data_IF_977306540259
#
_entry.id   IF_977306540259
#
_cell.length_a   1.000
_cell.length_b   1.000
_cell.length_c   1.000
_cell.angle_alpha   90.00
_cell.angle_beta   90.00
_cell.angle_gamma   90.00
#
_symmetry.space_group_name_H-M   'P 1'
#
loop_
_entity.id
_entity.type
_entity.pdbx_description
1 polymer ?
#
# COMPACT_ATOMS: atom_id res chain seq x y z
N UNK A 1 22.60 -37.92 -23.92
CA UNK A 1 22.15 -37.58 -25.36
C UNK A 1 20.10 -37.73 -25.07
N UNK A 2 19.93 -37.23 -24.00
CA UNK A 2 18.47 -36.82 -24.40
C UNK A 2 18.20 -35.57 -23.70
N UNK A 3 17.34 -34.81 -24.40
CA UNK A 3 16.94 -33.47 -24.81
C UNK A 3 16.44 -33.55 -23.79
N UNK A 4 16.16 -32.26 -22.67
CA UNK A 4 15.61 -31.94 -21.30
C UNK A 4 15.44 -30.69 -21.20
N UNK A 5 14.42 -29.88 -20.58
CA UNK A 5 13.87 -28.58 -20.27
C UNK A 5 14.04 -28.48 -18.90
N UNK A 6 14.78 -27.02 -18.18
CA UNK A 6 14.59 -27.19 -16.99
C UNK A 6 12.92 -26.63 -16.56
N UNK A 7 12.73 -26.84 -15.67
CA UNK A 7 11.53 -26.59 -15.02
C UNK A 7 11.47 -25.89 -13.86
N UNK A 8 12.39 -24.96 -13.61
CA UNK A 8 12.54 -23.94 -12.39
C UNK A 8 13.57 -23.58 -12.55
N UNK A 9 13.77 -22.16 -11.92
CA UNK A 9 15.25 -21.26 -11.86
C UNK A 9 16.03 -21.35 -11.25
N UNK A 10 16.86 -21.13 -11.53
CA UNK A 10 18.24 -21.38 -10.86
C UNK A 10 18.01 -20.48 -9.44
N UNK A 11 18.10 -20.99 -8.26
CA UNK A 11 18.01 -19.87 -7.28
C UNK A 11 19.35 -19.73 -7.11
N UNK A 12 20.47 -20.29 -7.52
CA UNK A 12 21.71 -19.61 -7.07
C UNK A 12 22.03 -18.30 -7.31
N UNK A 13 23.32 -18.13 -7.18
CA UNK A 13 24.05 -16.40 -7.70
C UNK A 13 24.24 -16.38 -8.92
N UNK A 14 24.53 -17.64 -9.64
CA UNK A 14 25.49 -18.10 -10.96
C UNK A 14 24.32 -18.02 -11.82
N UNK A 15 23.09 -17.89 -11.57
CA UNK A 15 22.11 -18.07 -12.22
C UNK A 15 22.40 -19.07 -13.55
N UNK A 16 22.87 -19.96 -13.83
CA UNK A 16 23.01 -20.58 -14.77
C UNK A 16 22.25 -21.22 -16.00
N UNK A 17 21.15 -21.45 -15.23
CA UNK A 17 19.45 -21.93 -16.20
C UNK A 17 18.41 -20.93 -15.70
N UNK A 18 17.06 -21.06 -16.78
CA UNK A 18 16.17 -20.76 -16.32
C UNK A 18 14.80 -21.77 -16.74
N UNK A 19 13.40 -21.48 -16.20
CA UNK A 19 13.11 -22.58 -16.64
C UNK A 19 12.46 -22.30 -18.11
N UNK A 20 12.60 -23.35 -18.98
CA UNK A 20 12.45 -23.03 -20.28
C UNK A 20 13.54 -23.38 -21.11
N UNK A 21 14.42 -23.48 -20.26
CA UNK A 21 15.63 -23.25 -21.38
C UNK A 21 16.02 -24.88 -21.52
N UNK A 22 16.37 -25.09 -22.81
CA UNK A 22 16.96 -26.26 -23.30
C UNK A 22 18.50 -26.71 -22.79
N UNK A 23 18.34 -28.19 -22.44
CA UNK A 23 19.97 -28.97 -22.43
C UNK A 23 19.50 -30.31 -23.03
N UNK A 24 20.81 -31.03 -23.01
CA UNK A 24 21.28 -32.20 -23.66
C UNK A 24 21.89 -32.99 -22.43
N UNK A 25 21.34 -34.03 -21.73
CA UNK A 25 21.88 -35.17 -20.71
C UNK A 25 23.34 -35.43 -21.30
N UNK A 26 24.29 -35.32 -20.39
CA UNK A 26 26.08 -36.01 -20.75
C UNK A 26 26.27 -37.21 -20.18
N UNK A 27 25.58 -37.11 -19.34
CA UNK A 27 25.96 -38.33 -17.44
C UNK A 27 24.82 -38.17 -16.69
N UNK A 28 24.96 -39.49 -16.21
CA UNK A 28 23.99 -39.71 -14.93
C UNK A 28 24.30 -40.20 -13.78
N UNK A 29 24.53 -39.98 -12.57
CA UNK A 29 24.93 -40.03 -11.57
C UNK A 29 23.70 -40.59 -10.66
N UNK A 30 23.90 -41.35 -9.01
CA UNK A 30 23.26 -41.86 -8.25
C UNK A 30 22.13 -40.25 -7.58
N UNK A 31 22.92 -38.91 -7.82
CA UNK A 31 22.42 -37.78 -7.13
C UNK A 31 22.50 -36.83 -8.10
N UNK A 32 22.99 -37.09 -9.12
CA UNK A 32 23.42 -35.70 -10.15
C UNK A 32 23.23 -36.25 -11.48
N UNK A 33 22.85 -35.07 -12.47
CA UNK A 33 22.27 -35.15 -13.72
C UNK A 33 23.59 -33.87 -14.22
N UNK A 34 24.16 -34.25 -15.03
CA UNK A 34 25.47 -33.33 -15.81
C UNK A 34 24.39 -33.18 -17.12
N UNK A 35 24.26 -31.79 -17.49
CA UNK A 35 23.61 -31.09 -18.95
C UNK A 35 24.20 -30.15 -19.31
N UNK A 36 24.74 -30.43 -20.82
CA UNK A 36 25.22 -29.08 -21.55
C UNK A 36 23.75 -28.16 -22.16
N UNK A 37 23.58 -26.99 -21.55
CA UNK A 37 23.23 -25.97 -22.30
C UNK A 37 23.25 -25.66 -23.89
N UNK A 38 22.32 -25.22 -24.51
CA UNK A 38 22.44 -24.77 -26.22
C UNK A 38 23.29 -23.84 -26.37
N UNK A 39 23.67 -23.03 -25.27
CA UNK A 39 24.73 -22.13 -24.87
C UNK A 39 26.30 -22.35 -24.73
N UNK A 40 25.98 -23.85 -24.47
CA UNK A 40 27.30 -24.25 -24.20
C UNK A 40 28.10 -24.84 -22.99
N UNK A 41 26.91 -23.94 -21.41
CA UNK A 41 27.24 -24.14 -20.42
C UNK A 41 26.76 -25.46 -19.89
N UNK A 42 27.93 -26.07 -18.94
CA UNK A 42 27.67 -27.30 -18.40
C UNK A 42 27.07 -26.89 -17.20
N UNK A 43 26.28 -27.41 -16.39
CA UNK A 43 25.59 -27.60 -15.15
C UNK A 43 25.25 -29.20 -14.59
N UNK A 44 25.84 -28.90 -13.68
CA UNK A 44 25.37 -30.00 -12.56
C UNK A 44 24.38 -29.42 -11.70
N UNK A 45 23.44 -31.07 -11.93
CA UNK A 45 21.89 -30.45 -11.20
C UNK A 45 21.97 -32.00 -10.14
N UNK A 46 21.32 -31.31 -8.76
CA UNK A 46 20.88 -31.57 -7.54
C UNK A 46 19.31 -31.87 -7.59
N UNK A 47 18.82 -32.57 -7.15
CA UNK A 47 16.74 -32.55 -7.00
C UNK A 47 16.59 -31.16 -6.37
N UNK A 48 15.87 -30.62 -6.56
CA UNK A 48 14.93 -29.28 -5.57
C UNK A 48 13.92 -29.72 -5.54
N UNK A 49 13.38 -29.05 -4.31
CA UNK A 49 11.96 -29.45 -3.71
C UNK A 49 11.25 -28.38 -4.22
N UNK A 50 9.70 -28.94 -4.28
CA UNK A 50 8.39 -28.13 -4.60
C UNK A 50 7.50 -28.09 -3.25
N UNK A 51 7.17 -27.31 -3.08
CA UNK A 51 6.12 -27.12 -1.37
C UNK A 51 5.29 -26.90 -2.32
N UNK A 52 3.63 -27.24 -2.09
CA UNK A 52 2.66 -27.00 -2.14
C UNK A 52 1.90 -25.99 -0.73
N UNK A 53 2.15 -24.75 -1.40
CA UNK A 53 1.41 -23.97 0.05
C UNK A 53 0.10 -23.36 0.12
N UNK A 54 -0.14 -23.34 1.43
CA UNK A 54 -1.82 -22.77 1.50
C UNK A 54 -1.74 -21.81 2.33
N UNK A 55 -2.60 -20.25 1.71
CA UNK A 55 -2.69 -19.13 2.25
C UNK A 55 -3.79 -19.11 3.22
N UNK A 56 -3.63 -18.92 4.21
CA UNK A 56 -4.79 -18.91 5.43
C UNK A 56 -4.85 -17.76 6.31
N UNK A 57 -5.82 -16.95 6.07
CA UNK A 57 -6.18 -15.46 6.54
C UNK A 57 -6.96 -16.08 7.88
N UNK A 58 -6.72 -15.65 8.66
CA UNK A 58 -7.62 -15.83 10.15
C UNK A 58 -8.56 -14.27 10.22
N UNK A 59 -9.43 -14.81 10.39
CA UNK A 59 -10.69 -13.51 10.07
C UNK A 59 -10.48 -12.57 11.52
N UNK A 60 -10.05 -11.55 11.34
CA UNK A 60 -9.67 -10.55 12.37
C UNK A 60 -8.26 -10.12 12.57
N UNK A 61 -6.87 -10.85 12.06
CA UNK A 61 -5.93 -10.50 11.66
C UNK A 61 -5.48 -9.93 10.34
N UNK A 62 -4.74 -8.98 10.12
CA UNK A 62 -4.01 -8.86 8.89
C UNK A 62 -3.14 -9.71 7.87
N UNK A 63 -2.74 -10.49 8.81
CA UNK A 63 -1.57 -11.06 8.52
C UNK A 63 -2.25 -12.94 7.79
N UNK A 64 -1.50 -12.78 6.85
CA UNK A 64 -2.04 -14.30 5.98
C UNK A 64 -1.02 -15.20 6.41
N UNK A 65 -1.09 -16.06 7.13
CA UNK A 65 -0.11 -17.27 7.24
C UNK A 65 -0.31 -18.64 6.23
N UNK A 66 1.18 -19.17 6.47
CA UNK A 66 1.70 -19.55 4.98
C UNK A 66 1.51 -21.49 5.87
N UNK A 67 1.04 -21.99 5.24
CA UNK A 67 0.92 -23.66 5.88
C UNK A 67 1.66 -24.53 4.75
N UNK A 68 2.64 -25.35 4.89
CA UNK A 68 2.98 -26.22 3.95
C UNK A 68 1.94 -27.28 3.67
N UNK A 69 1.36 -27.83 2.86
CA UNK A 69 0.24 -28.88 2.76
C UNK A 69 0.55 -30.13 2.20
N UNK A 70 2.27 -29.87 1.69
CA UNK A 70 2.81 -30.80 1.14
C UNK A 70 4.37 -30.41 0.05
N UNK A 71 4.93 -31.70 0.25
CA UNK A 71 6.16 -31.31 -0.49
C UNK A 71 6.66 -32.99 -1.56
N UNK A 72 7.44 -32.53 -2.81
CA UNK A 72 8.03 -33.02 -3.54
C UNK A 72 9.47 -32.83 -4.26
N UNK A 73 10.26 -33.49 -4.40
CA UNK A 73 11.79 -33.55 -4.40
C UNK A 73 11.75 -34.04 -5.63
N UNK A 74 12.08 -33.84 -6.38
CA UNK A 74 12.92 -34.15 -8.39
C UNK A 74 13.88 -33.40 -8.66
N UNK A 75 14.28 -33.77 -9.64
CA UNK A 75 15.51 -32.98 -10.64
C UNK A 75 14.58 -32.29 -11.23
N UNK A 76 14.95 -30.77 -11.57
CA UNK A 76 14.18 -29.68 -12.14
C UNK A 76 14.39 -30.08 -13.84
N UNK A 77 13.81 -31.13 -14.43
CA UNK A 77 14.16 -31.54 -15.69
C UNK A 77 13.42 -31.69 -15.97
N UNK A 78 12.49 -31.77 -17.75
CA UNK A 78 11.34 -32.81 -18.06
C UNK A 78 12.22 -32.77 -19.30
N UNK A 79 12.09 -34.07 -19.94
CA UNK A 79 12.34 -34.31 -20.99
C UNK A 79 11.39 -33.35 -22.49
N UNK A 80 12.07 -32.81 -23.07
CA UNK A 80 12.30 -32.00 -24.56
C UNK A 80 12.31 -32.35 -25.28
N UNK A 81 11.71 -34.13 -25.94
CA UNK A 81 11.69 -34.33 -27.07
C UNK A 81 10.23 -34.04 -28.09
N UNK A 82 9.49 -33.26 -27.38
CA UNK A 82 8.37 -32.31 -27.51
C UNK A 82 7.60 -31.41 -26.58
N UNK A 83 7.30 -30.48 -26.86
CA UNK A 83 6.50 -29.38 -26.08
C UNK A 83 6.01 -28.86 -26.32
N UNK A 84 4.81 -28.34 -25.23
CA UNK A 84 3.61 -27.92 -26.10
C UNK A 84 3.96 -26.29 -26.93
N UNK A 85 3.08 -25.99 -27.82
CA UNK A 85 2.94 -24.69 -28.31
C UNK A 85 2.66 -23.48 -27.14
N UNK A 86 2.26 -23.52 -26.50
CA UNK A 86 2.45 -22.75 -24.82
C UNK A 86 3.87 -22.42 -24.48
N UNK A 87 4.53 -23.73 -24.51
CA UNK A 87 5.86 -23.98 -23.36
C UNK A 87 6.81 -23.30 -24.58
N UNK A 88 6.52 -23.39 -25.73
CA UNK A 88 7.58 -22.72 -26.81
C UNK A 88 7.59 -21.47 -27.17
N UNK A 89 6.45 -20.47 -26.67
CA UNK A 89 6.36 -19.30 -26.48
C UNK A 89 7.68 -18.63 -25.67
N UNK A 90 8.13 -17.87 -26.33
CA UNK A 90 9.58 -16.82 -25.71
C UNK A 90 11.16 -17.54 -26.35
N UNK A 91 10.44 -19.14 -26.70
CA UNK A 91 12.02 -19.85 -27.25
C UNK A 91 12.37 -19.44 -29.01
N UNK A 92 13.06 -19.59 -29.27
CA UNK A 92 13.64 -19.51 -31.30
C UNK A 92 14.32 -20.99 -31.52
N UNK A 93 13.78 -21.55 -32.44
CA UNK A 93 14.34 -22.47 -32.93
C UNK A 93 15.15 -22.17 -34.29
N UNK A 94 16.14 -22.77 -34.68
CA UNK A 94 16.34 -22.35 -36.29
C UNK A 94 15.81 -23.64 -36.86
N UNK A 95 15.14 -25.23 -36.15
CA UNK A 95 14.45 -26.70 -36.94
C UNK A 95 13.73 -26.49 -36.17
N UNK A 96 12.22 -26.89 -36.05
CA UNK A 96 11.19 -27.17 -35.66
C UNK A 96 10.07 -28.04 -36.51
N UNK A 97 10.01 -29.08 -35.80
CA UNK A 97 8.62 -30.01 -36.75
C UNK A 97 7.13 -29.51 -35.74
N UNK A 98 6.04 -29.15 -36.16
CA UNK A 98 5.14 -28.52 -36.04
C UNK A 98 4.09 -29.50 -36.27
N UNK A 99 3.31 -29.89 -34.69
CA UNK A 99 1.87 -30.90 -34.99
C UNK A 99 0.66 -30.13 -34.75
N UNK A 100 0.00 -29.38 -35.43
CA UNK A 100 -1.18 -28.45 -35.38
C UNK A 100 -2.48 -28.70 -35.70
N UNK A 101 -2.53 -30.37 -35.73
CA UNK A 101 -4.03 -30.75 -35.94
C UNK A 101 -4.81 -30.45 -34.98
N UNK A 102 -4.40 -30.51 -33.42
CA UNK A 102 -6.11 -30.70 -32.64
C UNK A 102 -5.22 -28.83 -32.11
N UNK A 103 -4.89 -28.18 -32.76
CA UNK A 103 -4.85 -27.12 -32.16
C UNK A 103 -6.48 -25.98 -32.31
N UNK A 104 -6.82 -25.17 -30.92
CA UNK A 104 -7.97 -25.23 -30.32
C UNK A 104 -8.00 -23.84 -30.26
N UNK A 105 -6.91 -22.82 -30.17
CA UNK A 105 -6.95 -21.61 -29.33
C UNK A 105 -6.56 -20.28 -30.52
N UNK A 106 -7.26 -19.50 -30.43
CA UNK A 106 -7.21 -18.45 -31.40
C UNK A 106 -5.76 -17.85 -31.46
N UNK A 107 -4.95 -17.87 -32.69
CA UNK A 107 -3.68 -17.62 -32.79
C UNK A 107 -2.39 -18.71 -32.39
N UNK A 108 -2.89 -19.98 -31.75
CA UNK A 108 -2.07 -20.82 -31.16
C UNK A 108 -1.24 -20.98 -32.52
N UNK A 109 -1.55 -21.27 -33.88
CA UNK A 109 -0.75 -22.01 -34.90
C UNK A 109 0.00 -20.96 -35.41
N UNK A 110 -0.15 -19.37 -35.50
CA UNK A 110 0.87 -18.33 -35.11
C UNK A 110 2.20 -18.33 -34.56
N UNK A 111 1.52 -18.50 -33.26
CA UNK A 111 2.72 -18.58 -32.05
C UNK A 111 3.72 -20.40 -32.77
N UNK A 112 2.80 -21.06 -32.79
CA UNK A 112 4.14 -22.13 -33.30
C UNK A 112 4.77 -21.64 -34.43
N UNK A 113 4.61 -21.71 -35.55
CA UNK A 113 5.06 -20.93 -36.79
C UNK A 113 6.34 -20.07 -36.78
N UNK A 114 5.45 -19.12 -35.60
CA UNK A 114 6.66 -17.54 -35.43
C UNK A 114 7.71 -18.31 -34.42
N UNK A 115 8.00 -19.50 -33.63
CA UNK A 115 9.25 -19.92 -32.79
C UNK A 115 10.35 -20.27 -33.95
N UNK A 116 9.98 -20.54 -35.25
CA UNK A 116 11.38 -20.67 -36.28
C UNK A 116 11.86 -19.55 -37.03
N UNK A 117 12.91 -19.19 -36.90
CA UNK A 117 14.23 -18.04 -37.36
C UNK A 117 13.21 -17.90 -39.01
N UNK A 118 13.39 -19.20 -39.70
CA UNK A 118 12.96 -19.39 -41.12
C UNK A 118 11.78 -20.50 -41.67
N UNK A 119 11.47 -20.07 -43.09
CA UNK A 119 10.74 -21.06 -43.44
C UNK A 119 10.96 -22.43 -43.71
N UNK A 120 12.17 -22.41 -44.07
CA UNK A 120 13.28 -23.29 -44.38
C UNK A 120 13.30 -24.23 -42.92
N UNK A 121 13.19 -24.18 -42.12
CA UNK A 121 13.41 -25.07 -40.50
C UNK A 121 12.44 -25.64 -40.31
N UNK A 122 11.19 -25.43 -40.76
CA UNK A 122 10.04 -25.89 -40.55
C UNK A 122 9.22 -27.07 -41.65
N UNK A 123 9.14 -27.61 -40.16
CA UNK A 123 8.26 -29.19 -40.82
C UNK A 123 6.94 -29.39 -40.11
N UNK A 124 5.88 -29.64 -41.23
CA UNK A 124 4.42 -29.54 -40.59
C UNK A 124 4.29 -31.22 -40.63
N UNK A 125 4.04 -31.19 -39.53
CA UNK A 125 3.71 -33.00 -39.17
C UNK A 125 2.45 -33.41 -40.05
N UNK A 126 1.45 -32.35 -39.82
CA UNK A 126 0.30 -32.88 -40.27
C UNK A 126 -0.41 -31.33 -41.48
N UNK A 127 -1.15 -31.63 -41.91
CA UNK A 127 -1.35 -30.43 -42.66
C UNK A 127 -2.31 -29.05 -41.51
N UNK A 128 -1.70 -27.97 -41.55
CA UNK A 128 -2.58 -27.11 -40.71
C UNK A 128 -4.48 -26.73 -41.39
N UNK A 129 -5.11 -27.24 -40.25
CA UNK A 129 -6.88 -27.43 -40.85
C UNK A 129 -7.13 -25.95 -40.75
N UNK A 130 -8.41 -25.02 -42.02
CA UNK A 130 -8.13 -23.87 -41.62
C UNK A 130 -9.29 -23.62 -40.28
N UNK A 131 -9.92 -24.54 -39.41
CA UNK A 131 -10.24 -23.98 -38.12
C UNK A 131 -9.36 -23.69 -37.36
N UNK A 132 -8.28 -24.17 -37.32
CA UNK A 132 -7.06 -23.65 -36.29
C UNK A 132 -6.54 -22.12 -37.04
N UNK A 133 -6.94 -21.64 -38.29
CA UNK A 133 -6.30 -20.45 -37.91
C UNK A 133 -7.47 -19.18 -38.11
N UNK A 134 -7.80 -19.23 -36.80
CA UNK A 134 -8.68 -18.58 -36.31
C UNK A 134 -7.81 -17.27 -35.09
N UNK A 135 -8.67 -16.02 -35.22
CA UNK A 135 -8.33 -15.02 -34.94
C UNK A 135 -8.99 -14.36 -33.70
N UNK A 136 -8.93 -14.21 -32.55
CA UNK A 136 -9.67 -13.41 -31.80
C UNK A 136 -10.45 -12.30 -32.35
N UNK A 137 -12.06 -12.04 -32.71
CA UNK A 137 -12.60 -11.14 -32.93
C UNK A 137 -12.16 -9.90 -32.61
N UNK A 138 -11.67 -9.61 -31.53
CA UNK A 138 -11.37 -8.44 -30.81
C UNK A 138 -10.22 -7.66 -31.33
N UNK A 139 -9.14 -8.75 -31.82
CA UNK A 139 -7.90 -8.34 -31.77
C UNK A 139 -8.01 -7.67 -33.49
N UNK A 140 -8.83 -8.46 -34.64
CA UNK A 140 -9.11 -8.08 -36.00
C UNK A 140 -10.19 -6.86 -35.96
N UNK A 141 -10.80 -6.67 -34.89
CA UNK A 141 -11.83 -5.48 -34.69
C UNK A 141 -10.39 -4.44 -34.60
N UNK A 142 -9.48 -4.52 -33.50
CA UNK A 142 -8.90 -3.85 -32.77
C UNK A 142 -7.55 -2.89 -34.16
N UNK A 143 -7.12 -4.22 -34.34
CA UNK A 143 -6.29 -3.82 -35.98
C UNK A 143 -7.09 -3.16 -36.76
N UNK A 144 -8.21 -3.66 -37.18
CA UNK A 144 -8.63 -2.45 -37.94
C UNK A 144 -8.93 -1.42 -38.06
N UNK A 145 -9.26 -1.12 -36.79
CA UNK A 145 -9.61 0.57 -36.22
C UNK A 145 -8.52 1.24 -35.74
N UNK A 146 -7.19 0.58 -35.88
CA UNK A 146 -6.12 1.44 -35.47
C UNK A 146 -5.83 2.51 -35.91
N UNK A 147 -5.60 3.72 -35.23
CA UNK A 147 -5.46 5.18 -35.82
C UNK A 147 -4.10 5.11 -36.42
N UNK A 148 -4.04 6.52 -37.40
CA UNK A 148 -3.07 6.52 -37.93
C UNK A 148 -2.09 7.56 -36.62
N UNK A 149 -0.75 8.00 -36.83
CA UNK A 149 0.06 8.44 -35.95
C UNK A 149 -0.70 9.80 -35.64
N UNK A 150 -1.15 10.69 -36.24
CA UNK A 150 -1.72 12.04 -36.17
C UNK A 150 -3.00 11.88 -35.42
N UNK A 151 -4.06 10.74 -35.36
CA UNK A 151 -5.17 11.01 -35.35
C UNK A 151 -4.81 10.29 -33.45
N UNK A 152 -3.25 9.56 -33.56
CA UNK A 152 -3.34 9.35 -32.18
C UNK A 152 -2.51 10.01 -31.25
N UNK A 153 -1.93 11.28 -31.64
CA UNK A 153 -1.46 12.72 -30.73
C UNK A 153 -2.36 13.47 -30.59
N UNK A 154 -3.44 13.72 -31.58
CA UNK A 154 -4.58 14.76 -30.86
C UNK A 154 -5.37 13.52 -29.85
N UNK A 155 -5.29 12.68 -30.08
CA UNK A 155 -6.44 11.76 -29.38
C UNK A 155 -5.37 11.80 -27.68
N UNK A 156 -3.79 11.74 -27.34
CA UNK A 156 -3.35 11.49 -26.20
C UNK A 156 -3.58 13.06 -26.06
N UNK A 157 -3.38 14.44 -26.28
CA UNK A 157 -3.89 15.27 -26.19
C UNK A 157 -4.83 15.87 -25.22
N UNK A 158 -6.12 15.00 -25.80
CA UNK A 158 -7.08 15.19 -25.04
C UNK A 158 -7.79 14.18 -23.98
N UNK A 159 -6.87 12.96 -23.85
CA UNK A 159 -6.48 11.78 -22.52
C UNK A 159 -5.83 12.45 -21.66
N UNK A 160 -4.26 13.03 -21.90
CA UNK A 160 -3.88 13.95 -20.94
C UNK A 160 -4.92 14.93 -20.42
N UNK A 161 -5.35 15.39 -20.70
CA UNK A 161 -6.47 17.04 -20.21
C UNK A 161 -7.15 16.05 -19.57
N UNK A 162 -7.92 14.98 -19.33
CA UNK A 162 -9.26 14.12 -19.24
C UNK A 162 -8.55 13.61 -17.76
N UNK A 163 -7.41 13.03 -17.83
CA UNK A 163 -6.08 12.34 -16.84
C UNK A 163 -5.86 13.38 -15.88
N UNK A 164 -5.56 14.52 -16.42
CA UNK A 164 -5.14 15.50 -15.26
C UNK A 164 -6.54 16.52 -14.84
N UNK A 165 -7.88 15.80 -15.39
CA UNK A 165 -8.98 16.53 -14.87
C UNK A 165 -9.30 15.76 -13.64
N UNK A 166 -9.20 13.92 -14.04
CA UNK A 166 -9.67 13.38 -12.86
C UNK A 166 -8.30 13.40 -11.55
N UNK A 167 -7.28 13.58 -11.86
CA UNK A 167 -6.13 13.81 -11.21
C UNK A 167 -6.53 14.82 -9.77
N UNK A 168 -6.69 16.08 -10.66
CA UNK A 168 -7.04 17.43 -9.77
C UNK A 168 -8.87 17.62 -8.86
N UNK A 169 -9.30 16.81 -9.83
CA UNK A 169 -10.80 16.16 -9.30
C UNK A 169 -10.98 15.40 -7.50
N UNK A 170 -9.51 14.60 -7.33
CA UNK A 170 -9.12 13.63 -6.74
C UNK A 170 -8.54 14.28 -5.62
N UNK A 171 -7.96 15.49 -5.83
CA UNK A 171 -7.58 16.24 -4.77
C UNK A 171 -8.31 16.85 -4.03
N UNK A 172 -9.50 16.92 -4.24
CA UNK A 172 -10.87 17.65 -3.50
C UNK A 172 -11.74 16.76 -3.26
N UNK A 173 -11.65 15.56 -3.52
CA UNK A 173 -12.46 14.28 -2.70
C UNK A 173 -12.27 13.51 -1.22
N UNK A 174 -12.81 14.26 -0.25
CA UNK A 174 -12.40 13.79 1.39
C UNK A 174 -14.04 12.57 1.52
N UNK A 175 -14.33 11.57 0.28
CA UNK A 175 -15.25 10.82 0.89
C UNK A 175 -14.43 9.86 1.76
N UNK A 176 -13.45 9.25 0.98
CA UNK A 176 -12.68 8.45 1.47
C UNK A 176 -11.86 8.36 3.34
N UNK A 177 -11.82 9.90 3.06
CA UNK A 177 -11.02 9.90 4.72
C UNK A 177 -12.13 10.34 5.43
N UNK A 178 -13.76 10.70 5.68
CA UNK A 178 -15.28 11.02 6.22
C UNK A 178 -15.24 9.30 6.22
N UNK A 179 -15.40 8.62 5.48
CA UNK A 179 -15.89 6.82 5.51
C UNK A 179 -14.01 6.36 6.59
N UNK A 180 -12.90 6.48 6.58
CA UNK A 180 -12.01 6.22 7.07
C UNK A 180 -12.26 7.08 9.23
N UNK A 181 -12.49 7.80 8.95
CA UNK A 181 -12.76 8.70 10.24
C UNK A 181 -14.37 8.15 10.95
N UNK A 182 -15.17 7.68 10.02
CA UNK A 182 -16.62 7.39 10.37
C UNK A 182 -16.36 5.56 10.57
N UNK A 183 -15.97 4.64 10.37
CA UNK A 183 -15.27 3.91 10.65
C UNK A 183 -14.39 3.45 12.26
N UNK A 184 -13.20 4.34 11.86
CA UNK A 184 -12.54 4.56 13.18
C UNK A 184 -13.34 4.96 14.38
N UNK A 185 -14.52 5.83 14.29
CA UNK A 185 -15.49 6.15 15.68
C UNK A 185 -16.28 5.41 15.79
N UNK A 186 -17.03 4.38 14.96
CA UNK A 186 -17.32 3.10 15.14
C UNK A 186 -16.81 2.28 16.46
N UNK A 187 -15.72 2.27 15.67
CA UNK A 187 -14.27 1.08 16.36
C UNK A 187 -14.09 1.53 17.57
N UNK A 188 -13.74 2.90 18.08
CA UNK A 188 -13.07 3.48 19.28
C UNK A 188 -14.30 3.34 20.02
N UNK A 189 -15.71 3.20 19.66
CA UNK A 189 -16.54 3.27 20.50
C UNK A 189 -17.08 1.65 21.21
N UNK A 190 -16.78 0.64 20.40
CA UNK A 190 -16.23 -0.60 20.65
C UNK A 190 -15.22 -1.07 21.87
N UNK A 191 -13.86 0.02 21.65
CA UNK A 191 -13.10 -0.30 22.12
C UNK A 191 -13.01 0.48 23.96
N UNK A 192 -13.74 -0.33 24.64
CA UNK A 192 -14.18 -0.16 26.10
C UNK A 192 -12.95 0.65 26.76
N UNK A 193 -11.71 0.62 26.22
CA UNK A 193 -10.69 1.37 26.77
C UNK A 193 -9.95 2.76 26.56
N UNK A 194 -11.05 3.07 25.54
CA UNK A 194 -10.45 4.59 25.26
C UNK A 194 -11.22 5.33 25.91
N UNK A 195 -10.87 6.58 26.19
CA UNK A 195 -11.30 7.76 27.10
C UNK A 195 -11.32 9.22 26.22
N UNK A 196 -12.01 10.40 26.97
CA UNK A 196 -11.86 11.42 26.18
C UNK A 196 -12.91 11.87 25.36
N UNK A 197 -13.54 12.98 24.84
CA UNK A 197 -14.52 13.41 24.23
C UNK A 197 -14.74 12.91 23.09
N UNK A 198 -14.89 11.25 22.56
CA UNK A 198 -15.08 10.74 21.21
C UNK A 198 -15.97 11.46 20.50
N UNK A 199 -17.36 11.67 21.05
CA UNK A 199 -18.18 11.82 20.38
C UNK A 199 -17.78 13.34 19.49
N UNK A 200 -17.75 14.40 20.45
CA UNK A 200 -17.38 15.33 19.87
C UNK A 200 -16.01 15.92 19.06
N UNK A 201 -15.23 14.82 19.11
CA UNK A 201 -13.76 14.85 18.31
C UNK A 201 -14.15 14.21 16.61
N UNK A 202 -15.04 13.39 16.91
CA UNK A 202 -15.38 12.97 15.76
C UNK A 202 -16.15 13.02 14.98
N UNK A 203 -17.00 14.06 15.54
CA UNK A 203 -18.59 14.95 14.94
C UNK A 203 -17.50 16.26 14.43
N UNK A 204 -16.68 16.80 14.62
CA UNK A 204 -15.99 18.08 14.49
C UNK A 204 -15.29 17.42 12.92
N UNK A 205 -14.26 16.45 13.33
CA UNK A 205 -13.35 16.09 12.35
C UNK A 205 -14.54 15.60 11.08
N UNK A 206 -15.32 14.93 11.02
CA UNK A 206 -16.70 14.75 9.88
C UNK A 206 -17.84 15.49 9.39
N UNK A 207 -18.46 16.17 10.58
CA UNK A 207 -18.87 17.47 9.80
C UNK A 207 -18.04 18.67 9.42
N UNK A 208 -16.78 18.80 9.92
CA UNK A 208 -15.95 19.61 8.98
C UNK A 208 -15.40 18.78 7.67
N UNK A 209 -15.31 17.72 7.81
CA UNK A 209 -15.38 17.65 6.21
C UNK A 209 -16.45 17.26 5.20
N UNK A 210 -17.48 16.51 5.52
CA UNK A 210 -19.00 16.98 5.11
C UNK A 210 -18.91 18.10 4.36
N UNK A 211 -18.73 19.15 5.22
CA UNK A 211 -19.11 20.82 4.76
C UNK A 211 -18.17 20.82 3.66
N UNK A 212 -16.77 20.27 3.80
CA UNK A 212 -16.15 20.69 2.58
C UNK A 212 -15.92 20.12 1.32
N UNK A 213 -16.58 18.53 1.87
CA UNK A 213 -17.04 17.85 0.99
C UNK A 213 -18.17 18.68 -0.28
N UNK A 214 -19.24 19.12 0.07
CA UNK A 214 -20.20 19.66 -0.30
C UNK A 214 -19.93 20.73 -1.85
N UNK A 215 -18.82 21.31 -1.10
CA UNK A 215 -18.24 22.42 -1.78
C UNK A 215 -17.33 22.02 -2.80
N UNK A 216 -16.39 21.14 -2.17
CA UNK A 216 -15.41 20.31 -3.08
C UNK A 216 -16.41 19.68 -4.44
N UNK A 217 -17.34 19.08 -4.55
CA UNK A 217 -18.15 18.85 -5.53
C UNK A 217 -18.84 19.67 -6.40
N UNK A 218 -19.00 20.87 -5.90
CA UNK A 218 -19.20 21.95 -7.00
C UNK A 218 -18.02 22.42 -7.75
N UNK A 219 -16.89 22.59 -6.86
CA UNK A 219 -15.14 22.73 -7.48
C UNK A 219 -15.13 21.48 -8.92
N UNK A 220 -15.89 20.48 -8.39
CA UNK A 220 -14.94 19.40 -9.10
C UNK A 220 -16.13 19.47 -10.25
N UNK A 221 -17.27 20.11 -10.54
CA UNK A 221 -18.04 19.91 -11.35
C UNK A 221 -17.72 21.61 -12.27
N UNK A 222 -16.86 22.47 -11.50
CA UNK A 222 -16.29 23.56 -12.02
C UNK A 222 -15.42 22.99 -12.73
N UNK A 223 -14.18 22.41 -12.38
CA UNK A 223 -13.25 21.75 -13.25
C UNK A 223 -13.52 20.67 -14.59
N UNK A 224 -14.08 20.54 -14.30
CA UNK A 224 -14.65 19.19 -15.52
C UNK A 224 -15.50 20.61 -16.92
N UNK A 225 -16.21 21.54 -16.15
CA UNK A 225 -16.79 22.34 -17.02
C UNK A 225 -15.53 23.08 -18.04
N UNK A 226 -14.86 23.70 -17.23
CA UNK A 226 -13.77 24.42 -17.86
C UNK A 226 -13.22 23.87 -18.85
N UNK A 227 -12.33 22.18 -18.30
CA UNK A 227 -12.02 21.33 -19.56
C UNK A 227 -12.48 21.22 -21.08
N UNK A 228 -14.09 20.55 -19.97
CA UNK A 228 -14.93 20.33 -21.46
C UNK A 228 -14.80 21.58 -22.36
N UNK A 229 -15.35 22.56 -22.06
CA UNK A 229 -15.28 23.54 -23.01
C UNK A 229 -14.59 24.40 -23.58
N UNK A 230 -12.99 23.40 -23.51
CA UNK A 230 -12.18 24.01 -24.34
C UNK A 230 -10.96 25.15 -23.85
N UNK A 231 -11.56 25.91 -22.17
CA UNK A 231 -11.49 27.04 -21.63
C UNK A 231 -10.07 27.26 -21.38
N UNK A 232 -8.87 27.85 -21.52
CA UNK A 232 -7.76 27.83 -21.59
C UNK A 232 -6.76 27.42 -20.10
N UNK A 233 -5.74 27.14 -20.12
CA UNK A 233 -5.11 26.97 -19.11
C UNK A 233 -5.36 27.56 -18.00
N UNK A 234 -5.15 28.90 -18.03
CA UNK A 234 -4.75 30.57 -17.50
C UNK A 234 -6.18 30.01 -16.86
N UNK A 235 -7.37 30.35 -17.41
CA UNK A 235 -8.57 29.93 -16.30
C UNK A 235 -8.53 28.70 -15.31
N UNK A 236 -8.10 27.66 -15.66
CA UNK A 236 -8.05 26.45 -14.72
C UNK A 236 -6.79 26.87 -13.81
N UNK A 237 -5.44 27.62 -13.85
CA UNK A 237 -5.04 27.75 -12.68
C UNK A 237 -5.43 28.81 -11.81
N UNK A 238 -6.01 30.18 -12.36
CA UNK A 238 -6.67 30.97 -11.39
C UNK A 238 -7.95 30.55 -10.26
N UNK A 239 -8.77 29.34 -10.90
CA UNK A 239 -9.73 28.43 -10.53
C UNK A 239 -9.26 28.06 -9.62
N UNK A 240 -8.12 26.97 -9.46
CA UNK A 240 -7.10 26.31 -8.62
C UNK A 240 -6.66 27.25 -7.80
N UNK A 241 -6.44 28.39 -7.86
CA UNK A 241 -5.32 29.24 -7.03
C UNK A 241 -6.36 29.68 -6.20
N UNK A 242 -7.80 30.12 -6.57
CA UNK A 242 -8.93 30.52 -5.75
C UNK A 242 -9.45 29.46 -4.69
N UNK A 243 -9.43 27.83 -4.91
CA UNK A 243 -9.26 27.11 -4.80
C UNK A 243 -8.75 26.71 -3.31
N UNK A 244 -7.38 26.83 -4.05
CA UNK A 244 -6.15 26.45 -2.75
C UNK A 244 -6.40 27.43 -1.30
N UNK A 245 -6.92 28.74 -1.93
CA UNK A 245 -6.91 30.33 -0.83
C UNK A 245 -8.38 29.46 0.12
N UNK A 246 -9.32 28.91 -0.59
CA UNK A 246 -10.50 28.35 0.39
C UNK A 246 -10.56 27.21 0.99
N UNK A 247 -9.63 26.49 0.30
CA UNK A 247 -9.45 24.81 1.29
C UNK A 247 -8.37 24.71 2.05
N UNK A 248 -7.37 25.32 1.61
CA UNK A 248 -5.97 25.45 2.41
C UNK A 248 -6.23 26.00 4.06
N UNK A 249 -6.53 26.92 4.66
CA UNK A 249 -6.42 26.93 5.94
C UNK A 249 -7.95 25.86 6.76
N UNK A 250 -9.15 25.80 5.52
CA UNK A 250 -9.66 24.82 6.58
C UNK A 250 -9.38 23.48 6.88
N UNK A 251 -8.48 22.62 5.75
CA UNK A 251 -7.81 21.78 5.58
C UNK A 251 -7.10 21.66 6.96
N UNK A 252 -5.95 22.80 6.97
CA UNK A 252 -5.10 23.26 7.96
C UNK A 252 -5.56 22.82 9.62
N UNK A 253 -6.66 23.52 9.36
CA UNK A 253 -7.56 23.30 10.62
C UNK A 253 -7.97 21.90 11.16
N UNK A 254 -8.63 21.87 10.01
CA UNK A 254 -8.51 19.90 10.34
C UNK A 254 -6.99 18.90 10.61
N UNK A 255 -5.84 19.10 10.27
CA UNK A 255 -4.74 18.59 10.47
C UNK A 255 -4.29 18.97 12.11
N UNK A 256 -4.44 20.37 12.84
CA UNK A 256 -4.18 20.60 14.03
C UNK A 256 -5.20 20.13 14.79
N UNK A 257 -6.27 19.55 14.42
CA UNK A 257 -7.81 19.10 15.53
C UNK A 257 -6.85 17.52 15.48
N UNK A 258 -6.54 17.28 14.33
CA UNK A 258 -6.08 15.76 14.40
C UNK A 258 -4.81 15.40 15.26
N UNK A 259 -4.26 16.38 15.09
CA UNK A 259 -3.02 16.26 15.95
C UNK A 259 -3.02 16.89 17.37
N UNK A 260 -3.95 17.20 17.83
CA UNK A 260 -4.66 17.60 19.21
C UNK A 260 -5.39 16.55 20.16
N UNK A 261 -5.83 15.30 19.11
CA UNK A 261 -6.39 14.53 19.59
C UNK A 261 -6.64 14.56 21.06
N UNK A 262 -7.52 14.71 21.35
CA UNK A 262 -7.92 14.46 23.08
C UNK A 262 -8.20 12.72 23.52
N UNK A 263 -8.15 12.14 22.56
CA UNK A 263 -8.67 10.69 23.55
C UNK A 263 -7.03 9.90 23.77
N UNK A 264 -7.66 8.84 24.69
CA UNK A 264 -6.02 8.35 25.29
C UNK A 264 -6.89 7.12 25.82
N UNK A 265 -6.12 6.19 26.13
CA UNK A 265 -6.02 4.62 26.31
C UNK A 265 -5.05 3.99 26.91
N UNK A 266 -5.06 3.28 28.46
CA UNK A 266 -3.93 3.02 28.70
C UNK A 266 -3.95 1.38 27.87
N UNK A 267 -4.49 0.85 26.82
CA UNK A 267 -3.98 -0.53 26.18
C UNK A 267 -3.04 0.10 24.95
N UNK A 268 -2.23 -0.75 24.77
CA UNK A 268 -1.34 -0.63 23.84
C UNK A 268 -1.68 -0.45 22.55
N UNK A 269 -2.30 -2.00 22.17
CA UNK A 269 -2.91 -2.33 20.66
C UNK A 269 -3.79 -1.35 20.50
N UNK A 270 -4.78 -0.81 21.04
CA UNK A 270 -6.19 0.24 20.80
C UNK A 270 -5.22 1.52 20.75
N UNK A 271 -4.35 1.85 21.42
CA UNK A 271 -3.20 3.25 21.20
C UNK A 271 -2.85 2.92 19.53
N UNK A 272 -1.99 1.90 19.69
CA UNK A 272 -1.15 1.92 18.61
C UNK A 272 -2.51 1.76 17.01
N UNK A 273 -3.34 0.84 17.34
CA UNK A 273 -4.70 0.80 15.80
C UNK A 273 -5.02 2.32 15.93
N UNK A 274 -5.68 3.35 17.18
CA UNK A 274 -6.35 4.54 17.12
C UNK A 274 -4.81 5.70 16.38
N UNK A 275 -3.85 5.69 16.65
CA UNK A 275 -2.87 6.15 16.54
C UNK A 275 -2.53 6.12 14.95
N UNK A 276 -2.34 5.01 14.26
CA UNK A 276 -1.76 4.92 12.97
C UNK A 276 -3.32 5.28 11.80
N UNK A 277 -4.68 5.06 12.07
CA UNK A 277 -5.46 5.32 11.65
C UNK A 277 -5.27 7.00 11.61
N UNK A 278 -5.24 7.32 12.75
CA UNK A 278 -5.07 9.41 12.52
C UNK A 278 -4.10 9.74 11.70
N UNK A 279 -2.98 9.00 11.97
CA UNK A 279 -1.58 9.51 11.69
C UNK A 279 -2.00 9.14 9.60
N UNK A 280 -2.61 8.30 9.23
CA UNK A 280 -2.76 7.83 7.95
C UNK A 280 -3.72 9.01 7.06
N UNK A 281 -4.49 9.05 7.90
CA UNK A 281 -5.67 10.27 7.24
C UNK A 281 -4.94 11.91 8.14
N UNK A 282 -3.98 12.25 8.55
CA UNK A 282 -3.57 13.25 8.69
C UNK A 282 -2.49 13.37 7.60
N UNK A 283 -1.85 12.13 7.22
CA UNK A 283 -0.79 12.22 6.15
C UNK A 283 -1.48 12.87 4.54
N UNK A 284 -3.02 11.68 4.63
CA UNK A 284 -3.63 12.23 3.03
C UNK A 284 -4.08 13.54 2.90
N UNK A 285 -4.29 14.05 3.95
CA UNK A 285 -4.93 15.61 4.42
C UNK A 285 -3.61 16.23 3.33
N UNK A 286 -2.37 16.20 4.23
CA UNK A 286 -1.02 16.85 4.16
C UNK A 286 -0.95 16.79 2.79
N UNK A 287 -1.05 15.39 2.03
CA UNK A 287 -0.30 15.20 0.91
C UNK A 287 -1.51 16.06 0.01
N UNK A 288 -2.66 16.22 0.08
CA UNK A 288 -3.79 16.93 -0.93
C UNK A 288 -3.51 17.96 -0.67
N UNK A 289 -3.27 18.96 0.54
CA UNK A 289 -3.00 20.33 0.70
C UNK A 289 -1.60 20.81 -0.12
N UNK A 290 -0.62 20.06 0.01
CA UNK A 290 0.53 20.06 -0.47
C UNK A 290 0.57 19.95 -2.10
N UNK A 291 -0.08 19.09 -2.86
CA UNK A 291 -0.93 18.95 -3.71
C UNK A 291 -1.18 19.90 -4.41
N UNK A 292 -2.34 20.70 -3.84
CA UNK A 292 -3.12 21.98 -4.72
C UNK A 292 -2.32 22.46 -4.17
N UNK A 293 -1.18 23.22 -3.73
CA UNK A 293 -0.72 24.36 -3.52
C UNK A 293 0.11 24.38 -4.86
N UNK A 294 0.75 23.30 -4.93
CA UNK A 294 2.07 23.09 -6.32
C UNK A 294 1.20 23.39 -7.54
N UNK A 295 0.34 22.60 -7.67
CA UNK A 295 -0.50 22.47 -9.18
C UNK A 295 -1.55 23.65 -9.43
N UNK A 296 -1.75 24.73 -8.25
CA UNK A 296 -2.82 25.88 -8.49
C UNK A 296 -1.90 26.99 -9.31
N UNK A 297 -0.06 26.64 -8.93
CA UNK A 297 0.30 27.42 -10.07
C UNK A 297 0.53 27.38 -11.28
N UNK A 298 0.79 26.27 -11.47
CA UNK A 298 1.23 25.55 -12.89
C UNK A 298 -0.05 24.19 -13.20
N UNK A 299 -0.82 24.50 -13.41
CA UNK A 299 -1.39 23.25 -13.89
C UNK A 299 -1.27 21.77 -14.93
N UNK A 300 -0.38 20.79 -14.76
CA UNK A 300 0.33 19.79 -15.76
C UNK A 300 0.31 18.66 -15.24
N UNK A 301 0.15 18.01 -15.86
CA UNK A 301 0.49 16.31 -15.24
C UNK A 301 1.93 16.17 -14.84
N UNK A 302 2.81 16.33 -15.34
CA UNK A 302 4.29 16.52 -15.21
C UNK A 302 4.19 17.39 -13.48
N UNK A 303 3.68 18.57 -13.26
CA UNK A 303 3.64 18.96 -12.19
C UNK A 303 2.98 18.73 -11.17
N UNK A 304 1.71 18.13 -11.52
CA UNK A 304 1.01 17.04 -10.69
C UNK A 304 1.90 15.99 -10.06
N UNK A 305 3.09 14.98 -10.85
CA UNK A 305 3.41 13.97 -10.21
C UNK A 305 4.86 14.41 -9.99
N UNK A 306 5.40 15.50 -9.96
CA UNK A 306 6.43 15.72 -9.56
C UNK A 306 6.08 16.61 -8.10
N UNK A 307 4.82 17.18 -7.82
CA UNK A 307 4.34 17.80 -6.33
C UNK A 307 4.22 16.15 -5.33
N UNK A 308 3.75 15.30 -6.32
CA UNK A 308 3.62 13.95 -5.24
C UNK A 308 4.57 13.50 -5.69
N UNK A 309 6.23 13.51 -5.92
CA UNK A 309 7.35 12.94 -5.78
C UNK A 309 7.99 13.71 -4.60
N UNK A 310 7.67 15.34 -4.42
CA UNK A 310 8.69 15.83 -4.08
C UNK A 310 7.72 16.60 -2.54
N UNK A 311 6.80 15.34 -2.13
CA UNK A 311 5.46 15.97 -1.04
C UNK A 311 6.80 14.65 0.04
N UNK A 312 7.40 15.38 1.21
CA UNK A 312 7.48 14.61 2.70
C UNK A 312 6.53 15.07 3.49
N UNK A 313 6.16 14.09 4.23
CA UNK A 313 5.34 13.97 5.15
C UNK A 313 5.98 14.26 6.51
N UNK A 314 5.72 15.18 7.54
CA UNK A 314 6.33 15.26 8.94
C UNK A 314 4.87 14.43 10.32
N UNK A 315 5.52 13.61 10.77
CA UNK A 315 4.68 13.15 11.62
C UNK A 315 4.37 14.06 12.78
N UNK A 316 2.89 14.23 12.94
CA UNK A 316 2.66 15.02 14.04
C UNK A 316 2.87 14.15 15.72
N UNK A 317 3.00 15.37 16.30
CA UNK A 317 2.86 15.11 17.78
C UNK A 317 1.89 14.17 18.97
N UNK A 318 1.19 13.03 17.86
CA UNK A 318 0.05 12.75 18.68
C UNK A 318 0.67 11.84 19.58
N UNK A 319 -0.74 12.11 20.82
CA UNK A 319 -0.18 10.97 21.57
C UNK A 319 -1.62 10.62 22.15
N UNK A 320 -1.89 8.87 22.20
CA UNK A 320 -3.06 8.16 21.87
C UNK A 320 -2.54 7.00 23.46
N UNK A 321 -1.32 6.75 23.59
CA UNK A 321 -1.08 6.03 25.01
C UNK A 321 -0.93 6.58 25.85
N UNK A 322 -1.84 6.37 26.81
CA UNK A 322 -1.05 7.24 28.62
C UNK A 322 -1.43 6.11 29.48
N UNK A 323 0.01 5.87 30.39
CA UNK A 323 0.00 4.99 31.44
C UNK A 323 -1.11 6.11 32.72
N UNK A 324 -1.98 5.56 32.62
CA UNK A 324 -2.83 5.94 33.76
C UNK A 324 -1.87 5.12 34.81
N UNK A 325 -0.73 4.94 35.37
CA UNK A 325 -0.45 5.14 36.51
C UNK A 325 -1.38 4.79 37.38
N UNK A 326 -2.49 3.54 37.68
CA UNK A 326 -3.10 2.84 38.69
C UNK A 326 -2.68 4.12 40.04
N UNK A 327 -3.58 4.67 40.21
CA UNK A 327 -3.08 5.39 41.67
C UNK A 327 -3.56 4.61 42.55
N UNK A 328 -2.48 3.69 42.94
CA UNK A 328 -2.32 2.95 44.12
C UNK A 328 -3.49 4.24 45.35
N UNK A 329 -4.18 3.59 45.53
CA UNK A 329 -4.95 4.63 46.58
C UNK A 329 -4.23 4.12 47.99
N UNK A 330 -2.65 4.93 47.63
CA UNK A 330 -2.27 4.98 49.11
C UNK A 330 -2.98 6.14 50.27
N UNK A 331 -3.77 5.20 50.42
CA UNK A 331 -4.91 6.02 51.59
C UNK A 331 -3.78 6.42 52.43
N UNK A 332 -2.39 6.38 52.89
CA UNK A 332 -1.52 6.88 53.78
C UNK A 332 -0.93 8.26 53.00
N UNK A 333 -1.18 8.21 51.32
CA UNK A 333 -0.43 9.50 50.47
C UNK A 333 -2.06 10.27 50.91
N UNK A 334 -2.63 9.96 50.78
CA UNK A 334 -4.15 10.81 50.56
C UNK A 334 -4.45 11.49 52.74
N UNK A 335 -3.91 10.98 53.26
CA UNK A 335 -4.13 11.22 54.62
C UNK A 335 -3.02 12.49 54.73
N UNK A 336 -1.41 12.40 54.65
CA UNK A 336 -0.87 13.52 54.39
C UNK A 336 -1.26 14.39 53.38
N UNK A 337 -2.00 14.70 52.47
CA UNK A 337 -2.66 15.87 51.98
C UNK A 337 -3.69 15.88 52.85
N UNK A 338 -4.77 15.76 53.24
CA UNK A 338 -5.37 16.27 54.66
C UNK A 338 -4.95 17.04 55.39
N UNK A 339 -3.70 16.70 55.75
CA UNK A 339 -2.81 17.29 57.62
C UNK A 339 -2.45 18.53 56.76
N UNK A 340 -1.92 18.36 54.96
CA UNK A 340 -1.31 19.64 54.23
C UNK A 340 -2.58 20.60 54.48
N UNK A 341 -3.61 20.14 53.96
CA UNK A 341 -4.84 21.34 53.33
C UNK A 341 -5.29 21.64 55.29
N UNK A 342 -4.52 20.91 56.08
CA UNK A 342 -5.20 21.43 57.38
C UNK A 342 -4.49 22.18 57.88
N UNK A 343 -3.13 23.11 57.11
CA UNK A 343 -2.41 23.80 57.23
C UNK A 343 -0.95 23.39 58.26
N UNK A 344 -0.74 21.96 58.14
CA UNK A 344 0.45 21.60 59.32
C UNK A 344 1.65 21.59 58.28
N UNK A 345 2.99 22.02 58.63
CA UNK A 345 4.18 22.03 57.97
C UNK A 345 4.12 20.41 57.75
N UNK A 346 5.21 20.51 56.73
CA UNK A 346 5.83 19.24 56.51
C UNK A 346 6.29 18.06 57.60
N UNK A 347 7.38 19.30 58.71
CA UNK A 347 7.95 18.48 59.79
C UNK A 347 6.80 18.68 60.59
N UNK A 348 5.64 18.88 60.61
CA UNK A 348 4.87 18.65 61.93
C UNK A 348 3.52 17.37 61.30
N UNK A 349 3.79 17.06 60.11
CA UNK A 349 3.05 16.09 59.47
C UNK A 349 3.56 14.56 59.49
N UNK A 350 5.03 14.56 59.45
CA UNK A 350 5.85 13.97 59.88
C UNK A 350 6.00 13.43 61.11
N UNK A 351 5.93 14.37 62.00
CA UNK A 351 5.40 13.85 63.41
C UNK A 351 3.94 13.13 64.05
N UNK A 352 3.37 13.84 63.85
CA UNK A 352 1.94 13.22 64.00
C UNK A 352 2.08 12.00 63.45
N UNK A 353 2.36 11.62 61.98
CA UNK A 353 1.76 10.35 61.64
C UNK A 353 3.19 9.24 61.53
N UNK A 354 4.03 9.72 62.83
CA UNK A 354 5.10 8.85 62.73
C UNK A 354 5.92 8.55 61.50
N UNK A 355 6.37 9.32 60.35
CA UNK A 355 6.88 8.72 59.30
C UNK A 355 8.01 9.44 59.24
N UNK A 356 8.98 9.32 58.62
CA UNK A 356 10.20 10.10 58.18
C UNK A 356 9.47 11.23 57.26
N UNK A 357 10.62 12.82 57.27
CA UNK A 357 10.37 13.48 56.12
C UNK A 357 10.01 12.96 54.68
N UNK A 358 11.36 12.30 54.29
CA UNK A 358 11.44 11.65 53.44
C UNK A 358 9.97 10.83 53.07
N UNK A 359 9.50 10.00 53.68
CA UNK A 359 7.96 9.59 53.34
C UNK A 359 7.44 10.06 52.95
N UNK A 360 6.71 11.51 53.71
CA UNK A 360 6.03 12.72 53.36
C UNK A 360 6.18 13.25 52.07
N UNK A 361 7.52 13.88 51.66
CA UNK A 361 7.65 14.54 50.62
C UNK A 361 7.43 13.25 49.33
N UNK A 362 7.46 12.20 49.89
CA UNK A 362 7.62 11.22 48.55
C UNK A 362 5.78 11.47 48.80
N UNK A 363 4.90 10.87 49.73
CA UNK A 363 3.67 11.38 49.65
C UNK A 363 3.15 12.41 48.41
N UNK A 364 3.19 13.88 49.09
CA UNK A 364 3.26 14.87 48.31
C UNK A 364 3.52 14.90 46.99
N UNK A 365 5.12 14.40 46.88
CA UNK A 365 5.12 14.30 45.38
C UNK A 365 4.51 14.04 44.07
N UNK A 366 3.68 12.72 44.47
CA UNK A 366 2.59 12.01 44.21
C UNK A 366 1.38 13.12 43.49
N UNK A 367 0.89 13.80 44.46
CA UNK A 367 0.05 14.96 44.40
C UNK A 367 0.81 15.78 43.23
N UNK A 368 1.70 16.32 43.62
CA UNK A 368 2.40 17.49 42.75
C UNK A 368 2.60 17.10 41.14
N UNK A 369 2.78 15.77 41.07
CA UNK A 369 3.34 15.02 39.52
C UNK A 369 1.76 14.64 38.81
N UNK A 370 0.71 15.59 39.91
CA UNK A 370 -0.60 15.37 39.35
C UNK A 370 -1.33 16.34 38.97
N UNK A 371 -0.62 17.45 39.22
CA UNK A 371 -1.43 18.91 39.49
C UNK A 371 -2.14 19.51 40.13
N UNK A 372 -2.53 18.37 41.46
CA UNK A 372 -3.58 18.64 42.55
C UNK A 372 -2.74 19.52 43.32
N UNK A 373 -1.69 19.96 43.82
CA UNK A 373 -1.03 20.58 44.36
C UNK A 373 0.18 21.35 43.86
N UNK A 374 0.35 22.46 43.72
CA UNK A 374 1.46 23.43 43.35
C UNK A 374 2.56 23.59 43.71
N UNK A 375 3.86 23.15 43.65
CA UNK A 375 5.16 23.08 44.35
C UNK A 375 5.43 24.12 44.89
N UNK A 376 5.01 25.56 44.01
CA UNK A 376 5.41 26.69 44.76
C UNK A 376 4.77 26.74 46.16
N UNK A 377 3.58 26.12 46.54
CA UNK A 377 3.13 26.47 48.29
C UNK A 377 4.09 25.79 49.14
N UNK A 378 5.14 25.39 48.92
CA UNK A 378 5.83 24.86 49.88
C UNK A 378 7.24 25.83 49.90
N UNK A 379 7.55 26.54 51.01
CA UNK A 379 8.55 27.08 51.34
C UNK A 379 9.29 26.47 52.25
N UNK A 380 10.30 26.33 52.66
CA UNK A 380 11.40 25.62 53.12
C UNK A 380 11.37 25.96 55.04
#
# INVERSE_FOLDING_TARGET
GAKVMFVKNDSSQEKLYYNGKLATVTALSKNEIHVICEDGKEVDLHTETWENLRYISETGSNEVQVEVIGSFTHFPLRLAWAITIHKAQGLTFDHVVIDAEDAFAAGQVYVALSRCRSLEGIVLLTPIPMQALTNAREILYFTKNQLDITTTEQRLAGAQMEYLTILLCSLYDFRSIINQLSSLSRNVKTMGSVQGDISSFFTTCIGGLEGLQIIAERFQQQIRQIVYNSASLPNLAERLQAAYVYFSPKIQQMLETIAKCPLRTNDRNDAATVKQHLLDIHAELSRCKYIQQRISQSPSLDGFFKARQSFRWVEPPLVIYSQHRKIRSDASAFKTLEYLYAGLTISQIAKERKMTIRTIVKHLRIFIDQEIIDSSNFQP
#
